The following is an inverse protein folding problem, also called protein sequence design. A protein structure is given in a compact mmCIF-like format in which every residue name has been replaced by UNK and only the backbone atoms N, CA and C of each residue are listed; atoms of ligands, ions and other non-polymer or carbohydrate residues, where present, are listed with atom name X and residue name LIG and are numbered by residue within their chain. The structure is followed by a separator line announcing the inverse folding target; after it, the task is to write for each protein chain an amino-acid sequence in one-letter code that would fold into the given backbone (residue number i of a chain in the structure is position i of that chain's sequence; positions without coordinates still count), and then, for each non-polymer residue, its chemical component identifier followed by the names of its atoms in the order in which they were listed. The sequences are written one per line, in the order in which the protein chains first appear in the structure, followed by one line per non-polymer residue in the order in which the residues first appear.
data_IF_740527371691
#
_entry.id   IF_740527371691
#
_cell.length_a   1.000
_cell.length_b   1.000
_cell.length_c   1.000
_cell.angle_alpha   90.00
_cell.angle_beta   90.00
_cell.angle_gamma   90.00
#
_symmetry.space_group_name_H-M   'P 1'
#
loop_
_entity.id
_entity.type
_entity.pdbx_description
1 polymer ?
#
# COMPACT_ATOMS: atom_id res chain seq x y z
N UNK A 1 -8.88 23.75 -4.44
CA UNK A 1 -7.93 22.99 -3.47
C UNK A 1 -7.89 23.00 -1.94
N UNK A 2 -8.58 22.44 -1.16
CA UNK A 2 -8.29 22.32 0.24
C UNK A 2 -6.88 22.07 0.67
N UNK A 3 -6.42 22.75 0.81
CA UNK A 3 -4.82 22.77 1.44
C UNK A 3 -4.77 21.24 2.70
N UNK A 4 -4.88 20.26 2.20
CA UNK A 4 -5.17 18.79 3.09
C UNK A 4 -5.23 18.60 4.28
N UNK A 5 -6.22 19.42 4.57
CA UNK A 5 -7.19 19.07 6.44
C UNK A 5 -8.43 18.35 5.96
N UNK A 6 -8.60 17.42 6.54
CA UNK A 6 -9.99 16.72 6.02
C UNK A 6 -10.91 17.44 6.79
N UNK A 7 -11.98 16.67 6.43
CA UNK A 7 -13.54 17.52 6.65
C UNK A 7 -13.91 17.08 7.68
N UNK A 8 -14.30 17.82 8.70
CA UNK A 8 -15.29 17.36 9.77
C UNK A 8 -15.91 16.24 10.05
N UNK A 9 -16.48 15.99 9.26
CA UNK A 9 -17.46 14.26 8.77
C UNK A 9 -16.19 13.29 8.95
N UNK A 10 -14.98 13.34 8.24
CA UNK A 10 -13.88 12.41 8.26
C UNK A 10 -13.11 12.36 9.55
N UNK A 11 -13.17 13.57 10.02
CA UNK A 11 -12.54 13.59 11.24
C UNK A 11 -13.25 13.19 12.37
N UNK A 12 -14.31 13.53 12.73
CA UNK A 12 -15.45 12.82 13.52
C UNK A 12 -15.57 10.53 13.29
N UNK A 13 -15.35 10.82 11.70
CA UNK A 13 -15.14 8.72 11.57
C UNK A 13 -14.09 8.44 12.36
N UNK A 14 -12.84 8.91 11.76
CA UNK A 14 -11.91 8.41 12.36
C UNK A 14 -11.74 8.46 14.14
N UNK A 15 -12.50 9.21 14.49
CA UNK A 15 -12.72 8.77 15.98
C UNK A 15 -13.66 7.44 16.30
N UNK A 16 -14.94 7.79 15.88
CA UNK A 16 -15.71 6.82 15.87
C UNK A 16 -14.91 5.29 15.32
N UNK A 17 -13.79 5.41 14.80
CA UNK A 17 -12.96 4.22 14.01
C UNK A 17 -12.27 3.64 14.89
N UNK A 18 -12.03 4.34 16.13
CA UNK A 18 -10.64 4.42 16.96
C UNK A 18 -11.32 3.80 18.03
N UNK A 19 -12.73 4.19 18.63
CA UNK A 19 -13.64 4.09 19.34
C UNK A 19 -13.95 2.26 19.21
N UNK A 20 -14.42 2.10 18.01
CA UNK A 20 -14.99 0.61 17.35
C UNK A 20 -13.73 0.18 17.79
N UNK A 21 -12.57 -0.06 17.39
CA UNK A 21 -11.11 -0.88 16.95
C UNK A 21 -11.07 -1.09 18.46
N UNK A 22 -11.09 0.25 19.26
CA UNK A 22 -10.95 -0.45 21.07
C UNK A 22 -11.29 -1.16 21.51
N UNK A 23 -13.11 -0.84 21.21
CA UNK A 23 -14.07 -1.41 22.00
C UNK A 23 -14.22 -2.25 21.75
N UNK A 24 -14.73 -3.10 20.62
CA UNK A 24 -15.42 -3.93 19.82
C UNK A 24 -14.40 -4.99 19.20
N UNK A 25 -12.98 -4.35 18.45
CA UNK A 25 -12.46 -5.47 17.77
C UNK A 25 -11.40 -5.84 18.40
N UNK A 26 -10.60 -5.10 19.39
CA UNK A 26 -9.25 -5.70 20.08
C UNK A 26 -9.73 -6.87 21.05
N UNK A 27 -11.21 -6.78 21.72
CA UNK A 27 -11.58 -8.30 22.44
C UNK A 27 -11.42 -9.13 21.93
N UNK A 28 -12.14 -9.01 20.26
CA UNK A 28 -11.97 -10.26 19.40
C UNK A 28 -10.61 -10.26 18.86
N UNK A 29 -9.69 -9.59 18.49
CA UNK A 29 -8.36 -10.01 17.98
C UNK A 29 -7.63 -10.58 19.75
N UNK A 30 -7.59 -10.27 20.53
CA UNK A 30 -7.03 -10.59 21.72
C UNK A 30 -7.29 -12.71 22.05
N UNK A 31 -8.81 -12.72 21.25
CA UNK A 31 -9.03 -14.02 21.36
C UNK A 31 -8.20 -14.86 20.36
N UNK A 32 -8.12 -14.00 19.40
CA UNK A 32 -7.37 -14.76 18.36
C UNK A 32 -6.01 -15.71 18.44
N UNK A 33 -5.77 -16.54 17.68
CA UNK A 33 -4.31 -17.60 18.02
C UNK A 33 -3.19 -16.67 16.85
N UNK A 34 -1.94 -16.44 17.80
CA UNK A 34 -0.90 -16.00 16.92
C UNK A 34 -0.64 -16.42 15.69
N UNK A 35 -0.44 -16.10 14.61
CA UNK A 35 -0.06 -16.70 13.57
C UNK A 35 -1.28 -17.25 12.71
N UNK A 36 -2.40 -17.45 12.91
CA UNK A 36 -3.95 -18.27 12.20
C UNK A 36 -4.50 -16.84 12.13
N UNK A 37 -5.49 -17.57 10.95
CA UNK A 37 -6.72 -15.99 10.29
C UNK A 37 -7.37 -16.08 12.05
N UNK A 38 -7.62 -15.05 12.18
CA UNK A 38 -9.03 -14.87 13.07
C UNK A 38 -10.43 -14.40 12.41
N UNK A 39 -11.36 -15.58 12.21
CA UNK A 39 -12.34 -15.54 11.19
C UNK A 39 -14.03 -14.77 12.33
N UNK A 40 -13.74 -14.61 13.55
CA UNK A 40 -14.46 -13.77 14.51
C UNK A 40 -13.78 -11.99 14.68
N UNK A 41 -13.21 -12.13 14.38
CA UNK A 41 -12.63 -10.62 13.74
C UNK A 41 -13.19 -10.43 12.60
N UNK A 42 -12.83 -11.16 11.70
CA UNK A 42 -13.27 -10.86 10.19
C UNK A 42 -14.64 -10.87 9.96
N UNK A 43 -15.86 -11.43 10.76
CA UNK A 43 -16.77 -11.51 11.09
C UNK A 43 -17.60 -10.04 11.73
N UNK A 44 -16.68 -9.83 12.94
CA UNK A 44 -16.75 -8.55 13.67
C UNK A 44 -16.37 -7.58 12.43
N UNK A 45 -15.49 -6.93 11.33
CA UNK A 45 -15.34 -6.06 10.97
C UNK A 45 -16.45 -6.31 10.10
N UNK A 46 -16.84 -7.39 9.30
CA UNK A 46 -18.22 -7.25 8.58
C UNK A 46 -19.33 -6.69 8.73
N UNK A 47 -19.96 -7.23 10.15
CA UNK A 47 -20.66 -6.78 10.91
C UNK A 47 -21.14 -4.75 11.27
N UNK A 48 -19.64 -4.23 11.49
CA UNK A 48 -19.60 -3.00 11.43
C UNK A 48 -19.40 -2.52 10.36
N UNK A 49 -19.61 -3.12 9.13
CA UNK A 49 -19.92 -2.26 7.66
C UNK A 49 -18.65 -1.78 7.20
N UNK A 50 -17.42 -2.60 7.86
CA UNK A 50 -15.62 -1.82 7.12
C UNK A 50 -15.74 -2.56 6.50
N UNK A 51 -15.74 -4.30 6.07
CA UNK A 51 -15.05 -4.88 4.85
C UNK A 51 -15.91 -4.37 3.38
N UNK A 52 -17.60 -4.57 3.58
CA UNK A 52 -17.78 -4.01 2.06
C UNK A 52 -16.97 -2.42 1.86
N UNK A 53 -16.81 -1.76 2.47
CA UNK A 53 -15.94 0.16 2.38
C UNK A 53 -14.92 -0.21 1.37
N UNK A 54 -14.09 -1.74 1.71
CA UNK A 54 -12.90 -2.07 0.58
C UNK A 54 -13.61 -2.13 -0.92
N UNK A 55 -14.05 -1.96 -0.86
CA UNK A 55 -14.98 -2.46 -2.82
C UNK A 55 -15.94 -0.70 -2.73
N UNK A 56 -16.67 -0.36 -1.76
CA UNK A 56 -17.36 0.85 -2.01
C UNK A 56 -17.10 2.23 -1.69
N UNK A 57 -15.87 2.57 -1.14
CA UNK A 57 -14.98 3.50 -0.58
C UNK A 57 -13.74 3.81 -1.87
N UNK A 58 -13.43 5.25 -1.38
CA UNK A 58 -11.65 5.80 -2.31
C UNK A 58 -10.65 5.82 -1.24
N UNK A 59 -9.59 5.70 -2.20
CA UNK A 59 -8.49 5.26 -1.56
C UNK A 59 -8.05 6.03 -0.09
N UNK A 60 -8.43 7.49 0.23
CA UNK A 60 -8.47 8.05 1.43
C UNK A 60 -9.01 7.61 2.43
N UNK A 61 -10.26 7.49 1.92
CA UNK A 61 -11.35 6.15 2.98
C UNK A 61 -10.85 5.02 3.29
N UNK A 62 -10.11 4.73 2.79
CA UNK A 62 -9.08 3.61 2.91
C UNK A 62 -7.98 3.89 3.66
N UNK A 63 -7.39 4.83 3.45
CA UNK A 63 -5.93 5.35 4.58
C UNK A 63 -7.11 5.71 5.63
N UNK A 64 -8.04 6.39 5.68
CA UNK A 64 -8.58 6.82 7.03
C UNK A 64 -9.00 5.26 7.92
N UNK A 65 -9.12 4.68 7.49
CA UNK A 65 -10.01 3.51 8.02
C UNK A 65 -8.61 2.87 8.86
N UNK A 66 -7.58 2.43 7.71
CA UNK A 66 -6.63 1.92 8.46
C UNK A 66 -5.61 2.30 9.40
N UNK A 67 -5.53 3.77 9.30
CA UNK A 67 -4.72 4.77 10.01
C UNK A 67 -5.56 4.61 11.50
N UNK A 68 -6.65 4.65 11.51
CA UNK A 68 -7.51 4.83 12.64
C UNK A 68 -7.39 3.21 13.09
N UNK A 69 -7.77 2.09 12.73
CA UNK A 69 -8.22 0.86 13.14
C UNK A 69 -6.07 0.77 14.06
N UNK A 70 -5.47 0.84 13.04
CA UNK A 70 -4.28 0.36 13.57
C UNK A 70 -3.39 1.49 15.10
N UNK A 71 -4.18 2.54 15.05
CA UNK A 71 -3.79 3.32 16.33
C UNK A 71 -4.25 2.59 17.61
N UNK A 72 -5.44 1.83 17.31
CA UNK A 72 -5.77 1.04 18.23
C UNK A 72 -6.35 -0.54 18.03
N UNK A 73 -5.82 -1.21 17.29
CA UNK A 73 -6.21 -2.43 17.25
C UNK A 73 -4.92 -3.01 15.34
N UNK A 74 -4.01 -3.45 15.71
CA UNK A 74 -3.53 -3.64 14.48
C UNK A 74 -3.50 -4.78 13.85
N UNK A 75 -4.35 -5.89 14.70
CA UNK A 75 -4.38 -7.16 13.70
C UNK A 75 -6.06 -7.00 13.29
N UNK A 76 -6.68 -5.62 14.14
CA UNK A 76 -8.10 -5.77 13.04
C UNK A 76 -7.79 -5.00 11.81
N UNK A 77 -6.87 -3.41 11.97
CA UNK A 77 -6.36 -3.44 10.63
C UNK A 77 -5.81 -3.92 9.41
N UNK A 78 -4.65 -5.52 9.90
CA UNK A 78 -4.22 -5.96 9.18
C UNK A 78 -5.62 -7.11 8.57
N UNK A 79 -6.57 -7.85 9.53
CA UNK A 79 -7.40 -8.65 8.57
C UNK A 79 -8.54 -7.77 7.91
N UNK A 80 -8.75 -6.70 7.91
CA UNK A 80 -9.43 -5.48 6.45
C UNK A 80 -8.20 -5.51 5.50
N UNK A 81 -6.98 -5.05 5.78
CA UNK A 81 -6.15 -4.95 4.97
C UNK A 81 -6.00 -6.39 3.90
N UNK A 82 -5.74 -7.21 4.34
CA UNK A 82 -5.23 -8.33 3.69
C UNK A 82 -6.77 -9.03 3.02
N UNK A 83 -7.92 -8.85 3.81
CA UNK A 83 -9.09 -9.00 2.46
C UNK A 83 -9.28 -8.43 1.55
N UNK A 84 -9.15 -7.19 1.80
CA UNK A 84 -9.46 -5.83 0.70
C UNK A 84 -7.96 -6.37 -0.52
N UNK A 85 -6.87 -6.68 -0.04
CA UNK A 85 -5.76 -6.78 -1.03
C UNK A 85 -6.21 -7.84 -1.84
N UNK A 86 -6.23 -9.31 -1.39
CA UNK A 86 -6.81 -10.37 -1.47
C UNK A 86 -7.75 -10.65 -2.56
N UNK A 87 -8.67 -9.73 -2.33
CA UNK A 87 -10.52 -9.83 -2.75
C UNK A 87 -10.55 -8.66 -3.91
N UNK A 88 -9.65 -6.99 -3.75
CA UNK A 88 -9.54 -6.26 -4.89
C UNK A 88 -9.23 -6.21 -6.22
N UNK A 89 -8.48 -7.62 -6.79
CA UNK A 89 -8.37 -7.94 -8.27
C UNK A 89 -9.75 -8.99 -8.56
N UNK A 90 -10.29 -9.47 -8.09
CA UNK A 90 -11.90 -10.39 -8.10
C UNK A 90 -12.64 -8.77 -8.45
N UNK A 91 -12.58 -7.25 -7.02
CA UNK A 91 -13.84 -6.64 -7.53
C UNK A 91 -13.67 -5.98 -8.73
N UNK A 92 -12.15 -5.44 -9.47
CA UNK A 92 -12.17 -4.87 -10.39
C UNK A 92 -11.87 -5.16 -11.42
N UNK A 93 -11.00 -6.65 -11.31
CA UNK A 93 -10.76 -7.43 -12.98
C UNK A 93 -11.89 -8.83 -12.95
N UNK A 94 -12.76 -9.22 -12.31
CA UNK A 94 -13.47 -10.24 -12.00
C UNK A 94 -14.67 -10.29 -13.10
N UNK A 95 -15.06 -11.20 -13.36
CA UNK A 95 -16.52 -11.57 -14.31
C UNK A 95 -17.63 -10.94 -13.09
N UNK A 96 -18.74 -11.15 -13.74
CA UNK A 96 -20.07 -10.79 -12.81
C UNK A 96 -20.05 -12.86 -11.99
N UNK A 97 -20.06 -13.27 -12.60
CA UNK A 97 -19.65 -14.72 -11.95
C UNK A 97 -18.98 -14.62 -10.45
N UNK A 98 -17.68 -13.88 -10.93
CA UNK A 98 -16.90 -14.09 -9.75
C UNK A 98 -17.00 -12.90 -8.91
N UNK A 99 -17.56 -12.16 -9.11
CA UNK A 99 -18.04 -10.86 -8.17
C UNK A 99 -18.63 -11.38 -6.98
N UNK A 100 -20.10 -12.22 -7.91
CA UNK A 100 -21.41 -12.43 -7.52
C UNK A 100 -20.89 -13.59 -6.07
N UNK A 101 -20.30 -14.63 -6.83
CA UNK A 101 -19.80 -16.13 -5.46
C UNK A 101 -19.11 -14.54 -4.73
N UNK A 102 -17.89 -14.06 -4.34
CA UNK A 102 -17.12 -13.95 -4.01
C UNK A 102 -17.36 -12.82 -2.83
N UNK A 103 -17.29 -11.51 -3.41
CA UNK A 103 -17.60 -10.03 -2.93
C UNK A 103 -18.56 -10.33 -1.61
N UNK A 104 -19.40 -10.74 -1.85
CA UNK A 104 -20.55 -11.02 -0.16
C UNK A 104 -20.03 -11.43 0.67
N UNK A 105 -19.19 -12.52 0.41
CA UNK A 105 -18.75 -13.34 1.87
C UNK A 105 -17.51 -12.72 2.19
N UNK A 106 -16.82 -12.08 1.11
CA UNK A 106 -15.54 -11.44 1.95
C UNK A 106 -16.37 -10.18 2.68
N UNK A 107 -17.02 -9.63 1.94
CA UNK A 107 -17.63 -8.13 2.58
C UNK A 107 -18.55 -8.37 4.12
N UNK A 108 -19.05 -9.58 4.25
CA UNK A 108 -19.43 -10.09 5.37
C UNK A 108 -18.43 -10.59 6.84
N UNK A 109 -17.24 -11.05 6.33
CA UNK A 109 -16.25 -12.02 6.16
C UNK A 109 -16.29 -12.97 6.78
N UNK A 110 -17.23 -14.33 6.09
CA UNK A 110 -17.74 -15.34 5.72
C UNK A 110 -16.70 -16.26 5.15
N UNK A 111 -15.99 -15.25 3.93
CA UNK A 111 -14.85 -15.90 3.50
C UNK A 111 -13.61 -15.20 3.64
N UNK A 112 -12.29 -15.69 3.57
CA UNK A 112 -10.98 -15.29 3.61
C UNK A 112 -10.36 -14.84 2.28
N UNK A 113 -9.63 -14.28 1.41
CA UNK A 113 -8.79 -13.94 0.70
C UNK A 113 -7.48 -13.51 0.97
N UNK A 114 -6.75 -13.82 -0.43
CA UNK A 114 -5.37 -14.10 -0.24
C UNK A 114 -4.78 -13.35 -1.48
N UNK A 115 -3.48 -12.75 -1.14
CA UNK A 115 -3.07 -12.29 -2.49
C UNK A 115 -1.53 -13.14 -2.98
N UNK A 116 -1.35 -13.83 -3.72
CA UNK A 116 -0.09 -14.71 -3.66
C UNK A 116 0.53 -14.66 -5.06
N UNK A 117 1.21 -13.43 -5.21
CA UNK A 117 2.56 -13.43 -5.86
C UNK A 117 3.83 -13.47 -5.44
N UNK A 118 4.05 -13.43 -4.47
CA UNK A 118 5.79 -13.58 -3.93
C UNK A 118 5.98 -14.98 -3.99
N UNK A 119 7.45 -15.16 -4.32
CA UNK A 119 7.69 -16.61 -4.30
C UNK A 119 9.32 -16.54 -3.35
N UNK A 120 9.62 -17.45 -3.77
CA UNK A 120 11.22 -17.68 -2.87
C UNK A 120 11.96 -16.75 -3.29
N UNK A 121 12.13 -17.08 -4.99
CA UNK A 121 13.17 -15.98 -5.70
C UNK A 121 12.65 -14.95 -5.95
N UNK A 122 11.42 -14.63 -6.23
CA UNK A 122 10.53 -13.42 -6.34
C UNK A 122 9.78 -12.64 -5.79
N UNK A 123 10.46 -11.85 -4.83
CA UNK A 123 10.06 -11.01 -3.93
C UNK A 123 10.33 -9.70 -4.73
N UNK A 124 11.15 -8.66 -4.48
CA UNK A 124 11.26 -7.26 -5.07
C UNK A 124 11.34 -7.28 -6.41
N UNK A 125 11.91 -8.17 -7.39
CA UNK A 125 11.59 -8.41 -8.80
C UNK A 125 10.36 -9.91 -9.30
N UNK A 126 9.04 -9.08 -8.51
CA UNK A 126 8.01 -10.06 -8.63
C UNK A 126 7.41 -10.19 -10.37
N UNK A 127 8.39 -9.74 -11.16
CA UNK A 127 8.06 -10.24 -12.66
C UNK A 127 9.07 -11.19 -13.16
N UNK A 128 10.02 -11.66 -12.30
CA UNK A 128 10.47 -12.96 -12.57
C UNK A 128 10.06 -14.14 -11.58
N UNK A 129 8.84 -13.98 -11.46
CA UNK A 129 8.00 -15.20 -10.86
C UNK A 129 7.86 -15.99 -11.70
N UNK A 130 8.11 -17.61 -11.33
CA UNK A 130 8.57 -18.97 -12.01
C UNK A 130 7.06 -19.82 -11.98
N UNK A 131 6.38 -19.77 -11.21
CA UNK A 131 5.03 -20.49 -10.85
C UNK A 131 4.46 -21.00 -12.47
N UNK A 132 4.43 -21.83 -12.61
CA UNK A 132 3.95 -22.31 -14.06
C UNK A 132 2.67 -22.20 -14.40
N UNK A 133 2.07 -21.84 -15.56
CA UNK A 133 0.80 -22.36 -15.70
C UNK A 133 0.57 -22.47 -17.00
N UNK A 134 0.61 -24.50 -16.92
CA UNK A 134 1.12 -24.92 -18.29
C UNK A 134 -0.21 -25.30 -19.33
N UNK A 135 0.06 -25.13 -20.30
CA UNK A 135 -1.54 -25.65 -21.01
C UNK A 135 -2.10 -26.81 -21.03
N UNK A 136 -3.74 -27.35 -20.20
CA UNK A 136 -3.97 -28.26 -20.06
C UNK A 136 -4.90 -28.45 -21.30
N UNK A 137 -4.49 -29.68 -22.61
CA UNK A 137 -5.75 -29.42 -23.32
C UNK A 137 -6.10 -30.48 -22.96
N UNK A 138 -7.55 -30.72 -22.42
CA UNK A 138 -8.81 -31.67 -22.13
C UNK A 138 -9.05 -32.28 -23.36
N UNK A 139 -9.14 -33.41 -23.42
CA UNK A 139 -10.47 -33.95 -25.00
C UNK A 139 -11.48 -33.48 -24.65
N UNK A 140 -11.68 -32.64 -25.69
CA UNK A 140 -13.69 -32.35 -25.76
C UNK A 140 -14.03 -31.10 -24.81
N UNK A 141 -12.64 -30.40 -24.15
CA UNK A 141 -13.18 -29.24 -23.12
C UNK A 141 -12.43 -27.87 -23.04
N UNK A 142 -12.98 -27.13 -22.98
CA UNK A 142 -12.43 -25.53 -23.19
C UNK A 142 -10.72 -25.90 -22.43
N UNK A 143 -9.91 -25.00 -23.57
CA UNK A 143 -8.48 -25.07 -22.87
C UNK A 143 -8.41 -24.67 -21.48
N UNK A 144 -7.57 -25.11 -20.88
CA UNK A 144 -7.67 -24.72 -19.32
C UNK A 144 -5.72 -24.62 -19.37
N UNK A 145 -5.25 -24.73 -17.52
CA UNK A 145 -3.93 -24.68 -17.66
C UNK A 145 -3.63 -25.28 -16.27
N UNK A 146 -2.37 -26.07 -16.17
CA UNK A 146 -2.26 -26.28 -14.71
C UNK A 146 -0.90 -25.47 -14.07
N UNK A 147 -1.63 -25.13 -12.87
CA UNK A 147 -0.53 -24.50 -12.01
C UNK A 147 0.66 -25.43 -10.99
N UNK A 148 2.03 -25.01 -11.39
CA UNK A 148 2.83 -25.80 -10.77
C UNK A 148 3.87 -25.18 -10.12
N UNK A 149 4.51 -24.79 -8.91
CA UNK A 149 5.60 -24.52 -8.43
C UNK A 149 5.11 -23.28 -6.92
N UNK A 150 5.64 -23.40 -6.27
CA UNK A 150 5.15 -22.68 -4.99
C UNK A 150 5.05 -21.07 -5.03
N UNK A 151 4.11 -20.34 -3.92
CA UNK A 151 4.05 -19.38 -3.63
C UNK A 151 4.67 -19.16 -1.93
N UNK A 152 5.52 -17.99 -1.62
CA UNK A 152 5.83 -17.84 -0.36
C UNK A 152 5.45 -16.50 0.26
N UNK A 153 5.47 -16.12 1.48
CA UNK A 153 5.11 -15.18 2.45
C UNK A 153 3.58 -14.84 2.35
N UNK A 154 2.65 -15.72 1.99
CA UNK A 154 1.23 -15.22 1.20
C UNK A 154 0.66 -15.31 2.67
N UNK A 155 -0.19 -14.01 2.65
CA UNK A 155 -0.74 -13.59 3.69
C UNK A 155 -2.27 -14.54 3.79
N UNK A 156 -2.86 -14.91 4.97
CA UNK A 156 -3.85 -15.51 4.87
C UNK A 156 -3.47 -16.36 4.77
N UNK A 157 -2.68 -17.54 4.25
CA UNK A 157 -1.99 -18.90 3.98
C UNK A 157 -1.71 -19.83 4.75
N UNK A 158 -1.95 -20.66 5.22
CA UNK A 158 -2.82 -21.64 4.73
C UNK A 158 -4.41 -21.69 4.46
N UNK A 159 -5.11 -20.66 5.16
CA UNK A 159 -6.44 -20.66 5.41
C UNK A 159 -7.24 -19.84 4.89
N UNK A 160 -6.94 -19.34 3.86
CA UNK A 160 -7.74 -18.39 2.84
C UNK A 160 -8.59 -19.37 2.34
N UNK A 161 -9.56 -19.09 1.99
CA UNK A 161 -10.80 -19.30 1.02
C UNK A 161 -10.51 -19.81 0.04
N UNK A 162 -10.28 -18.72 -0.55
CA UNK A 162 -9.61 -18.27 -2.11
C UNK A 162 -7.89 -17.45 -2.23
N UNK A 163 -7.56 -17.61 -3.27
CA UNK A 163 -6.25 -16.62 -3.46
C UNK A 163 -6.67 -16.02 -5.18
N UNK A 164 -6.13 -15.09 -5.10
CA UNK A 164 -5.82 -14.47 -6.66
C UNK A 164 -4.45 -14.78 -6.58
N UNK A 165 -3.42 -15.67 -7.46
CA UNK A 165 -2.60 -15.87 -8.05
C UNK A 165 -1.93 -15.83 -9.16
N UNK A 166 -0.90 -15.48 -9.19
CA UNK A 166 -0.02 -14.69 -10.30
C UNK A 166 1.05 -16.07 -10.77
N UNK A 167 0.71 -16.57 -12.09
CA UNK A 167 1.56 -17.61 -12.77
C UNK A 167 1.81 -16.71 -14.16
N UNK A 168 3.18 -18.03 -14.39
CA UNK A 168 3.62 -17.64 -15.84
C UNK A 168 2.81 -18.53 -17.37
N UNK A 169 1.91 -17.54 -17.81
CA UNK A 169 1.38 -18.65 -19.16
C UNK A 169 2.32 -18.54 -20.51
N UNK A 170 3.15 -17.04 -20.33
CA UNK A 170 3.96 -17.61 -21.92
C UNK A 170 5.25 -17.04 -21.44
N UNK A 171 6.25 -17.71 -21.15
CA UNK A 171 7.32 -18.11 -21.13
C UNK A 171 8.45 -17.27 -21.78
N UNK A 172 9.33 -16.16 -21.46
CA UNK A 172 10.36 -15.22 -21.46
C UNK A 172 9.89 -14.07 -22.24
N UNK A 173 8.45 -13.79 -21.83
CA UNK A 173 7.46 -12.69 -22.17
C UNK A 173 7.52 -11.48 -21.02
N UNK A 174 8.33 -11.61 -19.83
CA UNK A 174 8.83 -10.90 -18.78
C UNK A 174 7.14 -10.48 -18.06
N UNK A 175 7.30 -9.21 -17.47
CA UNK A 175 5.90 -9.05 -17.00
C UNK A 175 4.54 -9.28 -17.65
N UNK A 176 4.69 -9.32 -19.48
CA UNK A 176 3.73 -9.64 -20.01
C UNK A 176 3.21 -11.42 -20.40
N UNK A 177 3.98 -12.06 -19.69
CA UNK A 177 3.89 -13.47 -19.80
C UNK A 177 2.93 -13.76 -18.44
N UNK A 178 2.09 -12.96 -17.89
CA UNK A 178 1.78 -13.23 -16.17
C UNK A 178 0.15 -13.34 -16.57
N UNK A 179 -0.24 -14.17 -15.90
CA UNK A 179 -1.79 -14.61 -15.82
C UNK A 179 -2.27 -14.28 -14.35
N UNK A 180 -3.48 -13.49 -13.98
CA UNK A 180 -3.48 -13.72 -12.51
C UNK A 180 -5.28 -14.74 -12.75
N UNK A 181 -5.19 -15.22 -11.90
CA UNK A 181 -6.37 -16.04 -11.80
C UNK A 181 -6.03 -16.54 -10.24
N UNK A 182 -8.06 -16.98 -10.12
CA UNK A 182 -8.75 -16.92 -8.90
C UNK A 182 -8.70 -17.95 -8.45
N UNK A 183 -8.24 -18.71 -7.42
CA UNK A 183 -8.19 -20.24 -7.24
C UNK A 183 -8.62 -20.33 -5.70
N UNK A 184 -9.64 -21.26 -6.02
CA UNK A 184 -10.28 -21.50 -4.79
C UNK A 184 -9.64 -22.39 -3.58
N UNK A 185 -9.64 -22.43 -2.30
CA UNK A 185 -8.88 -22.99 -1.70
C UNK A 185 -8.91 -24.34 -1.62
N UNK A 186 -9.86 -25.28 -1.96
CA UNK A 186 -10.18 -26.37 -2.03
C UNK A 186 -9.98 -27.35 -3.45
N UNK A 187 -8.85 -26.77 -4.46
CA UNK A 187 -8.63 -26.94 -5.81
C UNK A 187 -7.59 -28.03 -5.24
N UNK A 188 -7.91 -29.36 -6.27
CA UNK A 188 -6.89 -30.45 -5.81
C UNK A 188 -5.59 -30.06 -6.52
N UNK A 189 -4.45 -30.45 -5.83
CA UNK A 189 -3.10 -30.34 -5.87
C UNK A 189 -2.68 -28.91 -5.12
N UNK A 190 -3.44 -28.10 -4.81
CA UNK A 190 -3.22 -27.04 -3.88
C UNK A 190 -2.98 -27.54 -2.22
N UNK A 191 -1.65 -26.83 -1.63
CA UNK A 191 -1.41 -27.24 -0.19
C UNK A 191 -0.78 -26.30 0.21
N UNK A 192 -0.79 -25.87 1.81
CA UNK A 192 -0.21 -25.15 2.21
C UNK A 192 0.37 -25.33 3.50
N UNK A 193 1.31 -24.60 4.21
CA UNK A 193 2.34 -24.64 5.30
C UNK A 193 1.82 -23.49 6.01
N UNK A 194 1.68 -22.91 7.20
CA UNK A 194 2.39 -21.53 8.11
C UNK A 194 3.54 -21.66 8.56
N UNK A 195 4.05 -20.03 8.15
CA UNK A 195 5.21 -19.71 8.64
C UNK A 195 5.08 -18.88 9.80
N UNK A 196 5.46 -19.18 10.60
CA UNK A 196 6.37 -18.44 11.75
C UNK A 196 7.34 -16.84 11.40
N UNK A 197 6.52 -15.99 12.39
CA UNK A 197 7.18 -14.63 11.69
C UNK A 197 7.09 -13.72 12.78
N UNK A 198 7.97 -12.87 12.38
CA UNK A 198 8.43 -11.49 13.77
C UNK A 198 6.95 -10.96 13.97
N UNK A 199 6.05 -10.57 13.41
CA UNK A 199 4.76 -10.16 13.55
C UNK A 199 3.88 -11.55 13.84
N UNK A 200 2.43 -11.02 14.85
CA UNK A 200 1.77 -12.67 14.37
C UNK A 200 0.85 -12.32 12.99
N UNK A 201 1.03 -12.05 12.41
CA UNK A 201 0.09 -12.26 11.09
C UNK A 201 0.39 -13.78 10.95
N UNK A 202 -1.36 -14.23 10.02
CA UNK A 202 -1.07 -15.40 9.29
C UNK A 202 -0.86 -15.07 7.89
N UNK A 203 0.68 -15.94 7.93
CA UNK A 203 1.51 -15.91 6.75
C UNK A 203 1.93 -17.07 6.55
N UNK A 204 1.81 -18.04 4.82
CA UNK A 204 2.60 -19.32 4.76
C UNK A 204 2.77 -19.07 3.44
N UNK A 205 3.39 -20.38 3.09
CA UNK A 205 3.64 -20.61 1.66
C UNK A 205 2.65 -21.41 1.04
N UNK A 206 2.58 -21.71 -0.12
CA UNK A 206 1.31 -22.73 -0.78
C UNK A 206 2.19 -23.32 -1.73
N UNK A 207 2.04 -24.89 -1.89
CA UNK A 207 2.62 -25.23 -2.84
C UNK A 207 1.45 -25.78 -4.27
N UNK A 208 1.35 -26.01 -5.28
CA UNK A 208 0.94 -26.34 -6.49
C UNK A 208 1.25 -27.09 -7.39
N UNK A 209 1.07 -28.20 -6.87
CA UNK A 209 1.04 -29.83 -7.73
C UNK A 209 -0.06 -29.98 -9.06
N UNK A 210 0.64 -29.08 -9.94
CA UNK A 210 -0.56 -29.47 -11.70
C UNK A 210 -2.05 -29.27 -11.04
N UNK A 211 -1.99 -27.86 -10.36
CA UNK A 211 -3.10 -27.49 -10.06
C UNK A 211 -3.90 -27.04 -11.05
N UNK A 212 -5.40 -27.52 -11.23
CA UNK A 212 -6.47 -27.04 -12.56
C UNK A 212 -6.95 -25.93 -12.29
N UNK A 213 -6.66 -24.98 -13.50
CA UNK A 213 -7.71 -23.76 -13.87
C UNK A 213 -8.04 -23.85 -15.39
N UNK A 214 -9.03 -23.07 -15.38
CA UNK A 214 -9.92 -22.39 -16.17
C UNK A 214 -9.79 -21.35 -17.15
N UNK A 215 -10.40 -20.68 -18.13
CA UNK A 215 -10.45 -19.40 -18.67
C UNK A 215 -11.39 -18.57 -17.45
N UNK A 216 -12.56 -19.53 -17.14
CA UNK A 216 -13.15 -19.01 -15.96
C UNK A 216 -12.98 -18.82 -14.65
N UNK A 217 -11.79 -18.99 -14.73
CA UNK A 217 -10.52 -18.66 -13.03
C UNK A 217 -10.03 -17.66 -13.37
N UNK A 218 -9.91 -17.14 -14.65
CA UNK A 218 -9.31 -15.73 -15.27
C UNK A 218 -9.31 -14.95 -14.53
N UNK A 219 -8.61 -13.59 -14.03
CA UNK A 219 -9.27 -12.55 -13.29
C UNK A 219 -8.41 -11.09 -14.20
N UNK A 220 -8.89 -10.59 -15.28
CA UNK A 220 -9.14 -9.71 -16.51
C UNK A 220 -8.64 -10.64 -17.50
N UNK A 221 -7.21 -10.48 -18.12
CA UNK A 221 -7.04 -11.05 -19.55
C UNK A 221 -5.89 -11.83 -19.56
N UNK A 222 -5.81 -13.03 -20.11
CA UNK A 222 -4.23 -13.78 -20.04
C UNK A 222 -3.01 -13.00 -20.88
N UNK A 223 -2.16 -12.95 -20.04
CA UNK A 223 -0.48 -12.40 -20.35
C UNK A 223 -1.11 -11.09 -19.66
N UNK A 224 -2.31 -10.65 -19.17
CA UNK A 224 -2.02 -8.62 -18.71
C UNK A 224 -2.30 -9.31 -16.97
N UNK A 225 -2.42 -10.15 -16.22
CA UNK A 225 -2.11 -10.43 -14.58
C UNK A 225 -1.13 -9.32 -13.65
N UNK A 226 -0.04 -8.85 -14.49
CA UNK A 226 1.24 -8.03 -14.24
C UNK A 226 0.41 -6.81 -13.99
N UNK A 227 -0.58 -6.20 -14.71
CA UNK A 227 -1.36 -5.32 -14.82
C UNK A 227 -2.38 -4.90 -13.58
N UNK A 228 -3.05 -6.20 -13.09
CA UNK A 228 -3.76 -6.43 -12.05
C UNK A 228 -3.14 -6.68 -10.57
N UNK A 229 -2.18 -6.87 -10.71
CA UNK A 229 -1.14 -6.88 -9.77
C UNK A 229 -0.52 -5.43 -9.70
N UNK A 230 -0.02 -5.12 -10.21
CA UNK A 230 0.34 -3.80 -9.96
C UNK A 230 -0.73 -2.19 -9.48
N UNK A 231 -1.88 -2.68 -10.39
CA UNK A 231 -3.05 -2.04 -9.94
C UNK A 231 -3.92 -1.78 -8.54
N UNK A 232 -3.75 -3.08 -7.98
CA UNK A 232 -3.89 -3.34 -6.59
C UNK A 232 -3.13 -3.07 -5.98
N UNK A 233 -1.84 -3.01 -6.19
CA UNK A 233 -0.15 -2.57 -5.28
C UNK A 233 -0.72 -0.53 -5.29
N UNK A 234 -0.63 -0.13 -6.33
CA UNK A 234 -1.19 1.30 -6.40
C UNK A 234 -2.12 2.49 -5.64
N UNK A 235 -3.49 1.02 -5.19
CA UNK A 235 -4.10 1.25 -4.40
C UNK A 235 -4.16 1.27 -2.41
N UNK A 236 -2.84 0.00 -2.37
CA UNK A 236 -2.60 -0.23 -1.21
C UNK A 236 -1.55 0.12 -0.95
N UNK A 237 -0.50 0.52 -1.34
CA UNK A 237 0.94 1.61 -0.86
C UNK A 237 0.45 2.48 -0.25
N UNK A 238 -0.34 3.62 -0.59
CA UNK A 238 -0.40 4.68 0.42
C UNK A 238 -1.18 3.82 1.43
N UNK A 239 -2.19 3.36 1.56
CA UNK A 239 -2.83 2.69 2.70
C UNK A 239 -2.18 2.00 3.62
N UNK A 240 -1.14 1.01 2.90
CA UNK A 240 0.19 0.75 4.02
C UNK A 240 1.08 1.77 4.67
N UNK A 241 0.84 2.92 3.92
CA UNK A 241 1.16 4.25 5.04
C UNK A 241 0.83 4.88 5.84
N UNK A 242 -0.90 4.94 5.66
CA UNK A 242 -1.58 4.91 6.75
C UNK A 242 -1.51 3.83 7.68
N UNK A 243 -1.53 2.75 7.58
CA UNK A 243 -1.12 1.52 8.74
C UNK A 243 -0.23 2.32 9.80
N UNK A 244 1.21 2.31 9.03
CA UNK A 244 2.50 3.01 9.81
C UNK A 244 1.98 4.49 10.49
N UNK A 245 1.31 5.14 9.68
CA UNK A 245 0.98 6.52 10.87
C UNK A 245 0.22 5.89 11.93
N UNK A 246 -0.66 4.97 11.32
CA UNK A 246 -1.63 4.75 12.76
C UNK A 246 -0.87 3.92 13.79
N UNK A 247 0.14 3.46 13.87
CA UNK A 247 1.32 3.06 14.65
C UNK A 247 2.11 3.91 15.20
N UNK A 248 2.46 4.97 14.35
CA UNK A 248 3.71 6.18 15.20
C UNK A 248 2.90 6.86 15.55
N UNK A 249 1.44 7.37 15.55
CA UNK A 249 0.49 8.12 16.28
C UNK A 249 0.38 7.39 17.59
N UNK A 250 -0.20 5.95 17.50
CA UNK A 250 -0.16 5.81 18.92
C UNK A 250 1.19 5.38 19.94
N UNK A 251 2.25 4.79 18.97
CA UNK A 251 3.57 5.17 20.11
C UNK A 251 3.56 6.71 20.56
N UNK A 252 3.52 7.92 19.86
CA UNK A 252 3.59 9.09 20.29
C UNK A 252 2.58 8.92 21.14
N UNK A 253 1.32 8.95 21.31
CA UNK A 253 0.89 9.35 22.63
C UNK A 253 1.04 8.84 23.59
N UNK A 254 1.56 7.21 23.42
CA UNK A 254 2.11 6.73 24.70
C UNK A 254 2.96 7.38 25.31
N UNK A 255 4.37 7.72 24.72
CA UNK A 255 5.55 8.54 24.73
C UNK A 255 5.04 9.89 25.41
N UNK A 256 4.34 10.61 24.82
CA UNK A 256 3.39 12.25 25.51
C UNK A 256 3.09 11.77 26.91
N UNK A 257 2.34 10.71 26.83
CA UNK A 257 1.32 10.36 28.43
C UNK A 257 2.37 9.78 29.82
N UNK A 258 3.54 9.02 29.05
CA UNK A 258 4.71 8.38 29.80
C UNK A 258 5.70 9.44 30.40
N UNK A 259 6.05 10.25 29.25
CA UNK A 259 7.06 11.60 29.91
C UNK A 259 6.48 12.75 30.57
N UNK A 260 5.31 12.92 30.34
CA UNK A 260 4.42 13.95 31.31
C UNK A 260 4.36 13.68 32.63
N UNK A 261 4.25 11.94 32.89
CA UNK A 261 3.89 11.37 34.15
C UNK A 261 4.77 10.68 34.71
N UNK A 262 6.45 10.81 34.47
CA UNK A 262 7.81 9.88 34.37
C UNK A 262 8.13 11.04 35.16
N UNK A 263 8.61 10.67 36.64
CA UNK A 263 9.66 11.09 37.52
C UNK A 263 10.82 10.81 37.51
N UNK A 264 12.03 11.80 37.12
CA UNK A 264 13.61 11.47 36.95
C UNK A 264 14.01 12.56 37.06
N UNK A 265 15.28 12.36 37.79
CA UNK A 265 16.49 14.07 37.78
C UNK A 265 15.61 15.16 38.22
N UNK A 266 14.49 14.80 39.41
CA UNK A 266 14.29 15.91 40.12
C UNK A 266 13.11 17.18 39.33
N UNK A 267 12.73 16.56 38.44
CA UNK A 267 11.49 16.79 37.69
C UNK A 267 10.90 15.57 36.29
N UNK A 268 10.00 15.94 35.35
CA UNK A 268 9.20 15.22 34.83
C UNK A 268 10.48 14.96 33.30
N UNK A 269 10.16 13.51 33.21
CA UNK A 269 11.26 13.22 31.40
C UNK A 269 10.65 14.26 30.39
N UNK A 270 9.65 15.00 30.68
CA UNK A 270 9.52 16.27 29.24
C UNK A 270 9.73 17.15 29.73
N UNK A 271 10.64 17.70 30.79
CA UNK A 271 10.97 18.76 30.90
C UNK A 271 12.40 18.81 30.37
N UNK A 272 13.23 17.45 30.49
CA UNK A 272 14.24 17.40 29.62
C UNK A 272 14.41 17.96 28.48
N UNK A 273 15.41 19.00 28.03
CA UNK A 273 15.21 19.08 26.34
C UNK A 273 15.51 18.36 25.38
N UNK A 274 15.84 17.44 25.88
CA UNK A 274 16.41 15.94 25.09
C UNK A 274 15.65 15.19 24.70
N UNK A 275 14.30 15.17 25.56
CA UNK A 275 13.15 14.50 25.27
C UNK A 275 12.42 15.23 24.98
N UNK A 276 12.41 16.66 24.87
CA UNK A 276 11.18 17.19 24.26
C UNK A 276 11.50 17.48 23.23
N UNK A 277 12.79 17.74 22.78
CA UNK A 277 13.19 17.50 21.17
C UNK A 277 13.10 16.32 20.78
N UNK A 278 13.45 15.05 20.80
CA UNK A 278 12.94 13.79 20.74
C UNK A 278 11.43 13.82 20.56
N UNK A 279 10.17 13.90 21.16
CA UNK A 279 8.62 14.26 20.98
C UNK A 279 8.62 15.20 20.14
N UNK A 280 9.13 16.34 19.42
CA UNK A 280 8.78 17.01 18.76
C UNK A 280 9.10 16.81 17.68
N UNK A 281 10.40 15.89 16.85
CA UNK A 281 10.69 14.94 16.02
C UNK A 281 9.95 13.92 15.50
N UNK A 282 9.57 13.19 16.39
CA UNK A 282 8.41 12.30 15.94
C UNK A 282 7.15 12.49 15.68
N UNK A 283 6.32 13.80 16.30
CA UNK A 283 5.62 14.45 15.80
C UNK A 283 5.17 15.15 14.51
N UNK A 284 6.42 15.70 14.43
CA UNK A 284 6.87 16.45 13.22
C UNK A 284 6.93 15.55 11.79
N UNK A 285 7.81 14.18 11.99
CA UNK A 285 7.73 13.19 10.87
C UNK A 285 6.50 12.27 10.50
N UNK A 286 5.53 12.07 11.79
CA UNK A 286 4.60 11.80 12.19
C UNK A 286 3.42 12.56 11.25
N UNK A 287 3.36 13.56 11.31
CA UNK A 287 2.57 14.44 10.30
C UNK A 287 3.17 14.55 9.30
N UNK A 288 4.52 14.80 9.05
CA UNK A 288 4.26 14.82 7.63
C UNK A 288 4.47 13.94 7.14
N UNK A 289 4.74 12.65 6.95
CA UNK A 289 4.07 11.06 6.70
C UNK A 289 2.79 11.27 6.29
N UNK A 290 1.74 11.42 7.43
CA UNK A 290 -0.27 11.21 7.43
C UNK A 290 -0.18 12.23 5.85
N UNK A 291 -0.09 13.38 5.99
CA UNK A 291 -0.07 14.65 4.63
C UNK A 291 0.16 14.05 3.28
N UNK A 292 1.44 13.28 3.42
CA UNK A 292 2.11 12.45 2.50
C UNK A 292 1.36 11.28 1.79
N UNK A 293 0.48 10.88 2.75
CA UNK A 293 -0.78 9.32 2.52
C UNK A 293 -1.55 9.86 2.31
N UNK A 294 -2.52 10.79 2.55
CA UNK A 294 -3.47 11.40 2.14
C UNK A 294 -3.52 12.01 0.56
N UNK A 295 -2.38 12.95 0.13
CA UNK A 295 -2.23 13.31 -0.61
C UNK A 295 -2.03 12.89 -1.55
N UNK A 296 -1.34 11.15 -1.43
CA UNK A 296 -1.35 9.91 -2.33
C UNK A 296 -2.16 9.56 -2.28
N UNK A 297 -3.48 9.17 -1.37
CA UNK A 297 -4.71 8.37 -1.89
C UNK A 297 -5.74 9.56 -2.38
N UNK A 298 -5.86 10.76 -1.88
CA UNK A 298 -6.43 11.61 -3.09
C UNK A 298 -6.11 11.77 -4.11
N UNK A 299 -4.65 11.90 -4.91
CA UNK A 299 -4.23 11.91 -6.11
C UNK A 299 -5.07 10.40 -6.66
N UNK A 300 -4.59 9.50 -6.16
CA UNK A 300 -5.35 8.15 -6.56
C UNK A 300 -7.03 8.26 -6.85
N UNK A 301 -7.45 8.83 -6.13
CA UNK A 301 -8.95 8.94 -6.07
C UNK A 301 -9.30 10.24 -7.22
N UNK A 302 -8.61 10.60 -7.67
CA UNK A 302 -8.60 12.05 -8.78
C UNK A 302 -7.97 11.58 -9.96
N UNK A 303 -7.78 10.33 -10.43
CA UNK A 303 -6.83 9.32 -11.23
C UNK A 303 -5.83 10.04 -11.82
N UNK A 304 -4.69 10.90 -10.98
CA UNK A 304 -3.74 11.53 -11.51
C UNK A 304 -2.58 11.00 -12.10
N UNK A 305 -1.99 11.35 -13.12
CA UNK A 305 -1.29 10.57 -13.95
C UNK A 305 0.15 10.19 -12.66
N UNK A 306 0.48 10.42 -11.93
CA UNK A 306 2.04 10.21 -10.75
C UNK A 306 1.15 9.65 -10.02
N UNK A 307 0.56 9.06 -10.02
CA UNK A 307 -0.19 7.90 -8.82
C UNK A 307 0.95 6.96 -8.34
N UNK A 308 1.82 6.89 -9.13
CA UNK A 308 2.39 5.38 -9.06
C UNK A 308 4.04 6.05 -8.05
N UNK A 309 4.24 7.28 -8.55
CA UNK A 309 5.47 7.68 -7.79
C UNK A 309 4.50 8.42 -6.34
N UNK A 310 3.54 8.90 -6.48
CA UNK A 310 2.68 9.33 -5.23
C UNK A 310 2.81 8.21 -4.26
N UNK A 311 2.19 7.52 -4.66
CA UNK A 311 2.14 5.80 -3.57
C UNK A 311 3.03 5.98 -2.85
N UNK A 312 4.36 5.35 -3.91
CA UNK A 312 5.66 5.10 -3.80
C UNK A 312 6.59 6.03 -2.68
N UNK A 313 6.17 7.05 -2.83
CA UNK A 313 6.60 8.30 -1.77
C UNK A 313 5.89 8.26 -0.24
N UNK A 314 4.73 7.80 -0.37
CA UNK A 314 4.27 7.64 0.63
C UNK A 314 4.32 6.83 1.24
N UNK A 315 4.42 5.25 0.80
CA UNK A 315 4.81 4.49 1.45
C UNK A 315 6.07 4.47 2.70
N UNK A 316 7.31 4.63 1.19
CA UNK A 316 8.51 4.97 2.05
C UNK A 316 8.42 5.64 2.90
N UNK A 317 8.40 7.06 2.89
CA UNK A 317 8.09 7.79 3.75
C UNK A 317 7.35 7.72 5.04
N UNK A 318 6.22 6.82 5.04
CA UNK A 318 5.18 7.16 6.27
C UNK A 318 6.21 5.47 6.64
N UNK A 319 6.70 4.35 6.66
CA UNK A 319 7.06 2.99 6.97
C UNK A 319 8.71 3.30 7.38
N UNK A 320 9.00 4.46 6.96
CA UNK A 320 10.67 4.59 7.86
C UNK A 320 10.17 5.46 8.59
N UNK A 321 9.24 6.29 8.74
CA UNK A 321 8.88 7.20 10.21
C UNK A 321 8.32 6.52 11.18
N UNK A 322 7.53 5.33 11.05
CA UNK A 322 7.10 4.57 11.98
C UNK A 322 7.99 3.81 12.69
N UNK A 323 8.81 3.00 11.52
CA UNK A 323 9.86 2.45 12.46
C UNK A 323 10.74 3.75 13.45
N UNK A 324 11.58 4.63 13.04
CA UNK A 324 11.97 5.58 13.65
C UNK A 324 11.12 6.44 14.85
N UNK A 325 9.70 6.52 15.12
CA UNK A 325 9.04 7.04 16.23
C UNK A 325 8.59 5.57 16.73
N UNK A 326 8.33 4.39 16.71
CA UNK A 326 8.34 3.24 17.42
C UNK A 326 9.86 3.25 18.00
N UNK A 327 10.51 3.22 17.59
CA UNK A 327 12.41 2.85 18.26
C UNK A 327 12.75 3.95 19.11
N UNK A 328 12.23 5.48 18.90
CA UNK A 328 11.89 6.34 19.37
C UNK A 328 11.47 6.29 20.84
N UNK A 329 10.17 5.91 21.39
CA UNK A 329 9.44 5.64 21.65
C UNK A 329 9.62 4.64 22.68
N UNK A 330 10.45 3.16 22.30
CA UNK A 330 11.08 2.34 23.22
C UNK A 330 12.05 3.02 23.97
N UNK A 331 12.76 3.68 23.25
CA UNK A 331 14.18 4.47 23.76
C UNK A 331 14.13 5.16 25.13
N UNK A 332 13.15 5.89 24.83
CA UNK A 332 11.79 7.03 25.66
C UNK A 332 11.46 6.33 27.14
N UNK A 333 10.89 5.11 26.48
CA UNK A 333 9.99 4.10 27.99
C UNK A 333 10.94 3.34 28.48
N UNK A 334 12.33 2.97 28.34
CA UNK A 334 13.34 2.10 28.96
C UNK A 334 12.41 0.49 28.79
N UNK A 335 13.42 -0.36 29.45
CA UNK A 335 13.09 -1.61 30.11
C UNK A 335 11.71 -2.05 29.83
N UNK A 336 10.87 -1.08 30.46
CA UNK A 336 9.21 -1.62 30.81
C UNK A 336 8.57 -1.91 29.07
N UNK A 337 9.15 -1.03 28.37
CA UNK A 337 8.83 -0.99 26.87
C UNK A 337 8.92 -2.69 26.04
N UNK A 338 10.25 -3.05 26.69
CA UNK A 338 10.78 -4.26 26.21
C UNK A 338 10.10 -5.54 26.62
N UNK A 339 8.78 -5.01 27.82
CA UNK A 339 8.35 -6.36 28.31
C UNK A 339 7.32 -6.61 27.19
N UNK A 340 6.96 -8.54 27.09
CA UNK A 340 5.91 -8.57 26.28
C UNK A 340 4.73 -8.05 26.77
N UNK A 341 3.65 -8.11 25.91
CA UNK A 341 2.54 -7.53 25.89
C UNK A 341 2.52 -6.03 26.05
N UNK A 342 3.72 -4.98 26.56
CA UNK A 342 3.52 -4.14 26.46
C UNK A 342 3.35 -3.31 24.63
N UNK A 343 2.65 -2.32 24.63
CA UNK A 343 2.31 -1.55 23.53
C UNK A 343 3.31 -1.32 22.64
N UNK A 344 3.88 -0.93 23.13
CA UNK A 344 5.38 -0.59 22.17
C UNK A 344 6.23 -1.68 22.07
N UNK A 345 6.57 -2.61 22.71
CA UNK A 345 7.11 -4.15 22.53
C UNK A 345 6.24 -4.76 21.18
N UNK A 346 5.19 -4.60 21.05
CA UNK A 346 4.11 -4.98 19.91
C UNK A 346 3.98 -4.62 19.01
N UNK A 347 4.53 -3.03 18.83
CA UNK A 347 4.25 -2.03 17.72
C UNK A 347 5.85 -2.27 17.38
N UNK A 348 7.03 -2.29 18.20
CA UNK A 348 8.17 -2.23 17.55
C UNK A 348 8.24 -3.93 16.75
N UNK A 349 7.75 -4.92 17.14
CA UNK A 349 8.04 -6.03 15.81
C UNK A 349 6.86 -5.61 14.97
N UNK A 350 5.67 -4.87 14.77
CA UNK A 350 4.76 -4.55 13.62
C UNK A 350 5.42 -3.90 12.52
N UNK A 351 6.05 -2.53 12.95
CA UNK A 351 6.73 -1.64 11.83
C UNK A 351 7.63 -1.91 11.41
N UNK A 352 8.85 -3.15 11.73
CA UNK A 352 9.70 -3.89 10.90
C UNK A 352 9.09 -4.33 9.41
N UNK A 353 7.82 -4.99 9.60
CA UNK A 353 7.43 -5.66 8.60
C UNK A 353 6.79 -4.85 6.99
N UNK A 354 6.31 -3.46 7.36
CA UNK A 354 5.98 -2.47 6.05
C UNK A 354 7.04 -2.38 5.31
N UNK A 355 8.17 -1.85 5.79
CA UNK A 355 9.45 -1.77 5.09
C UNK A 355 9.63 -2.52 4.01
N UNK A 356 9.23 -3.81 4.37
CA UNK A 356 9.58 -4.71 2.98
C UNK A 356 8.53 -5.22 2.85
N UNK A 357 7.47 -5.37 3.16
CA UNK A 357 6.50 -5.97 2.05
C UNK A 357 5.79 -5.21 1.11
N UNK A 358 4.89 -5.28 0.03
CA UNK A 358 4.43 -4.40 -0.67
C UNK A 358 5.52 -3.34 -1.37
N UNK A 359 6.32 -3.64 -1.90
CA UNK A 359 8.11 -3.39 -1.97
C UNK A 359 8.65 -2.49 -1.22
N UNK A 360 9.61 -3.45 -0.69
CA UNK A 360 10.46 -2.88 -0.27
C UNK A 360 11.24 -1.24 0.20
N UNK A 361 11.45 -0.49 0.68
CA UNK A 361 11.85 0.71 0.62
C UNK A 361 13.18 1.33 -0.64
N UNK A 362 13.90 0.29 -0.68
CA UNK A 362 14.51 0.08 -1.56
C UNK A 362 13.71 0.44 -3.71
N UNK A 363 12.85 -0.62 -3.53
CA UNK A 363 11.77 -0.58 -4.48
C UNK A 363 11.12 0.47 -4.92
N UNK A 364 11.02 1.15 -3.77
CA UNK A 364 10.09 2.09 -3.58
C UNK A 364 10.74 3.55 -3.99
N UNK A 365 12.38 3.34 -3.69
CA UNK A 365 13.49 4.13 -4.05
C UNK A 365 13.22 4.38 -5.91
N UNK A 366 13.27 3.24 -6.12
CA UNK A 366 13.56 2.87 -7.63
C UNK A 366 12.30 3.25 -8.13
N UNK A 367 11.49 3.16 -8.00
CA UNK A 367 9.69 3.14 -8.53
C UNK A 367 10.01 4.68 -8.54
N UNK A 368 10.40 5.88 -7.41
CA UNK A 368 10.59 6.90 -7.44
C UNK A 368 11.16 7.97 -8.53
N UNK A 369 12.39 7.29 -8.69
CA UNK A 369 13.60 8.15 -9.36
C UNK A 369 13.16 7.52 -10.84
N UNK A 370 12.32 6.17 -11.33
CA UNK A 370 11.90 5.87 -12.55
C UNK A 370 10.97 6.84 -12.96
N UNK A 371 10.27 6.99 -12.48
CA UNK A 371 9.16 8.00 -12.33
C UNK A 371 9.21 9.49 -12.96
N UNK A 372 10.34 10.13 -12.10
CA UNK A 372 10.87 11.44 -12.32
C UNK A 372 11.59 11.13 -13.53
N UNK A 373 12.62 10.49 -13.99
CA UNK A 373 12.93 10.26 -14.99
C UNK A 373 12.11 10.37 -16.66
N UNK A 374 11.21 9.56 -16.13
CA UNK A 374 10.35 9.12 -17.04
C UNK A 374 9.53 10.67 -17.65
N UNK A 375 9.57 11.29 -16.75
CA UNK A 375 8.67 12.86 -16.95
C UNK A 375 10.04 13.77 -17.51
N UNK A 376 10.64 13.59 -17.55
CA UNK A 376 12.06 14.72 -17.89
C UNK A 376 11.76 13.90 -19.39
N UNK A 377 12.09 12.54 -19.88
CA UNK A 377 12.34 11.97 -21.39
C UNK A 377 11.11 12.52 -22.03
N UNK A 378 9.63 12.83 -21.37
CA UNK A 378 8.48 12.95 -22.14
C UNK A 378 8.47 14.21 -22.21
N UNK A 379 9.01 15.42 -21.11
CA UNK A 379 8.76 16.68 -21.68
C UNK A 379 10.26 17.41 -22.59
N UNK A 380 11.08 16.42 -22.90
CA UNK A 380 12.33 16.55 -23.63
C UNK A 380 11.98 16.29 -25.47
N UNK A 381 11.48 15.33 -25.39
CA UNK A 381 10.53 14.71 -25.91
C UNK A 381 9.49 15.71 -27.21
N UNK A 382 8.49 16.05 -26.00
CA UNK A 382 7.43 16.86 -26.35
C UNK A 382 8.24 18.18 -26.86
N UNK A 383 8.96 19.03 -26.08
CA UNK A 383 9.95 20.65 -26.92
C UNK A 383 10.41 19.76 -28.32
N UNK A 384 11.11 18.61 -28.58
CA UNK A 384 11.70 18.37 -29.84
C UNK A 384 10.60 18.54 -31.11
N UNK A 385 9.45 17.95 -30.49
CA UNK A 385 8.75 17.71 -31.48
C UNK A 385 7.84 19.29 -31.58
N UNK A 386 8.13 20.53 -30.89
CA UNK A 386 7.02 21.92 -31.12
C UNK A 386 8.02 22.28 -32.36
N UNK A 387 9.55 22.16 -31.82
CA UNK A 387 10.68 22.69 -32.62
C UNK A 387 10.81 22.57 -33.35
N UNK A 388 10.55 21.05 -34.39
CA UNK A 388 10.58 20.65 -35.22
C UNK A 388 9.47 20.85 -36.63
N UNK A 389 8.38 21.31 -36.16
CA UNK A 389 7.05 21.93 -36.54
C UNK A 389 6.86 23.22 -36.81
N UNK A 390 7.85 24.35 -36.11
CA UNK A 390 8.00 25.75 -36.84
C UNK A 390 8.66 26.47 -37.57
N UNK A 391 9.38 25.45 -38.44
CA UNK A 391 10.22 25.98 -39.21
C UNK A 391 9.56 25.23 -40.89
N UNK A 392 8.19 25.96 -41.26
CA UNK A 392 8.00 26.05 -42.89
C UNK A 392 7.06 26.84 -42.89
N UNK A 393 6.67 27.92 -43.67
CA UNK A 393 6.41 29.07 -44.58
C UNK A 393 6.41 30.36 -44.23
N UNK A 394 7.00 31.02 -44.08
CA UNK A 394 6.89 32.57 -44.23
C UNK A 394 7.26 33.20 -45.77
N UNK A 395 6.48 33.07 -46.58
CA UNK A 395 6.78 33.59 -47.84
C UNK A 395 6.55 35.23 -47.71
N UNK A 396 7.42 36.09 -47.90
CA UNK A 396 7.54 37.44 -48.16
C UNK A 396 6.52 37.62 -48.95
N UNK A 397 5.68 39.01 -48.75
CA UNK A 397 4.87 39.74 -50.35
C UNK A 397 5.03 41.15 -49.40
N UNK A 398 6.05 42.40 -49.94
CA UNK A 398 6.19 43.59 -49.53
C UNK A 398 5.11 44.58 -49.95
N UNK A 399 5.15 45.28 -48.72
CA UNK A 399 5.29 46.61 -49.51
C UNK A 399 5.46 47.91 -48.37
N UNK A 400 6.73 48.97 -48.35
CA UNK A 400 7.02 49.85 -48.37
C UNK A 400 6.49 51.06 -47.55
N UNK A 401 6.26 51.42 -46.62
CA UNK A 401 6.65 52.50 -46.25
C UNK A 401 7.21 53.10 -45.25
N UNK A 402 8.22 54.19 -45.56
CA UNK A 402 9.28 55.00 -44.45
C UNK A 402 7.88 56.21 -43.56
N UNK A 403 8.71 56.53 -42.86
CA UNK A 403 8.54 57.93 -42.37
C UNK A 403 9.89 58.32 -40.48
N UNK A 404 10.94 59.18 -40.90
CA UNK A 404 11.60 58.88 -39.57
C UNK A 404 11.36 59.73 -38.44
N UNK A 405 12.20 60.12 -37.65
CA UNK A 405 12.40 61.09 -36.53
C UNK A 405 12.32 60.21 -35.51
N UNK A 406 13.23 60.43 -34.26
CA UNK A 406 14.38 61.49 -34.03
C UNK A 406 15.34 61.24 -32.44
N UNK A 407 16.40 60.91 -32.50
CA UNK A 407 17.12 61.56 -31.55
C UNK A 407 16.98 61.33 -30.25
N UNK A 408 18.17 60.73 -29.69
CA UNK A 408 19.31 61.63 -28.87
C UNK A 408 18.06 61.29 -26.99
N UNK A 409 19.74 60.72 -25.82
CA UNK A 409 20.84 61.04 -25.78
C UNK A 409 21.52 60.26 -24.61
N UNK A 410 21.99 59.60 -24.18
CA UNK A 410 23.58 59.62 -23.15
C UNK A 410 22.93 60.15 -22.10
N UNK A 411 23.18 59.24 -20.80
CA UNK A 411 24.51 59.33 -20.13
C UNK A 411 24.28 58.13 -18.98
N UNK A 412 25.92 57.67 -18.85
CA UNK A 412 26.36 57.06 -17.66
C UNK A 412 26.48 57.57 -16.23
N UNK A 413 26.15 57.48 -15.26
CA UNK A 413 27.16 57.08 -13.98
C UNK A 413 27.67 55.79 -13.40
N UNK A 414 28.49 55.52 -13.05
CA UNK A 414 28.88 54.41 -11.99
C UNK A 414 28.96 55.37 -10.55
N UNK A 415 28.94 54.25 -9.69
CA UNK A 415 29.85 54.70 -8.49
C UNK A 415 28.61 54.22 -7.31
N UNK A 416 28.70 53.33 -6.39
CA UNK A 416 29.94 52.82 -5.47
C UNK A 416 29.34 53.41 -3.90
N UNK A 417 29.17 52.42 -3.26
CA UNK A 417 29.39 51.81 -2.13
C UNK A 417 28.85 50.66 -1.60
#
# INVERSE_FOLDING_TARGET
MTAFSLEPAQLAWCAELRALAAERLRPLAEKGEPGRVNRALLAGLGTLGLLPRLFTSGALDLCLMRESLAHACTEAETALALQGLGAHPVHAHGTEAQRARWLPRVSDGSAVAAFALSEPDAGSDAAALTLAADPDPRPGGSPGWRLTGEKRWISNAPEADFYTVFARTTPGAGARGITAFLVPADRPGLTGTPLDMLSPHPIGALAFDAVPVTPDDVLGEPDRGFRVAMGTLNLFRPSVGAFAVGMAQAALDATLAHTAARDAFGGKLRDLQTVAHQVAEMALRTESARLMVYAAATAYDDGAPDVPRRAAMAKLLATETAQYVVDRAVQLHGARALCRGHLLEHLYREVRAPRVYEGASEVQRGIIAKELYRTLDATANGTAGVTANGTAGVTTNGTANATANGTAGVTTKEAGA
#
